data_IF_306694721173
#
_entry.id   IF_306694721173
#
_cell.length_a   1.000
_cell.length_b   1.000
_cell.length_c   1.000
_cell.angle_alpha   90.00
_cell.angle_beta   90.00
_cell.angle_gamma   90.00
#
_symmetry.space_group_name_H-M   'P 1'
#
loop_
_entity.id
_entity.type
_entity.pdbx_description
1 polymer ?
#
# COMPACT_ATOMS: atom_id res chain seq x y z
N UNK A 1 -4.88 -10.35 -15.75
CA UNK A 1 -6.11 -10.55 -14.18
C UNK A 1 -5.32 -10.29 -12.58
N UNK A 2 -4.53 -10.29 -12.07
CA UNK A 2 -3.96 -9.85 -10.80
C UNK A 2 -3.77 -8.53 -10.06
N UNK A 3 -3.92 -7.68 -11.41
CA UNK A 3 -4.09 -6.59 -11.37
C UNK A 3 -5.21 -5.76 -10.41
N UNK A 4 -6.78 -6.55 -11.13
CA UNK A 4 -7.77 -6.61 -10.87
C UNK A 4 -8.44 -7.08 -9.75
N UNK A 5 -7.75 -8.16 -9.38
CA UNK A 5 -8.23 -8.98 -7.96
C UNK A 5 -7.78 -7.93 -6.81
N UNK A 6 -6.48 -7.51 -6.69
CA UNK A 6 -6.12 -6.45 -5.79
C UNK A 6 -7.13 -5.65 -5.89
N UNK A 7 -7.33 -4.54 -6.48
CA UNK A 7 -7.95 -3.68 -6.64
C UNK A 7 -9.47 -3.64 -6.49
N UNK A 8 -10.17 -4.76 -6.81
CA UNK A 8 -11.38 -5.13 -6.27
C UNK A 8 -11.54 -5.11 -4.63
N UNK A 9 -10.04 -6.14 -4.18
CA UNK A 9 -10.47 -6.36 -2.62
C UNK A 9 -10.23 -4.86 -2.13
N UNK A 10 -9.14 -4.06 -2.82
CA UNK A 10 -9.14 -2.50 -2.19
C UNK A 10 -10.08 -1.81 -2.03
N UNK A 11 -10.66 -1.79 -3.12
CA UNK A 11 -12.25 -0.74 -3.43
C UNK A 11 -13.11 -1.36 -2.72
N UNK A 12 -13.35 -2.54 -2.25
CA UNK A 12 -14.41 -2.73 -1.07
C UNK A 12 -14.42 -2.42 -0.12
N UNK A 13 -12.72 -2.63 0.30
CA UNK A 13 -12.27 -2.39 1.89
C UNK A 13 -12.99 -0.20 1.78
N UNK A 14 -12.07 0.39 0.67
CA UNK A 14 -12.32 1.40 0.47
C UNK A 14 -13.53 2.21 0.46
N UNK A 15 -14.46 1.33 -0.13
CA UNK A 15 -16.17 2.06 -0.18
C UNK A 15 -17.05 1.76 1.40
N UNK A 16 -16.38 0.68 2.22
CA UNK A 16 -17.37 0.46 3.66
C UNK A 16 -16.20 1.07 4.88
N UNK A 17 -14.36 1.64 4.34
CA UNK A 17 -13.93 2.71 5.46
C UNK A 17 -14.63 4.11 5.56
N UNK A 18 -15.91 4.17 6.59
CA UNK A 18 -16.22 5.26 6.87
C UNK A 18 -15.13 6.47 7.51
N UNK A 19 -14.03 6.20 8.00
CA UNK A 19 -13.39 6.71 9.08
C UNK A 19 -12.54 8.22 8.20
N UNK A 20 -12.46 9.23 8.86
CA UNK A 20 -11.81 10.64 8.64
C UNK A 20 -12.61 11.55 7.54
N UNK A 21 -12.21 12.52 6.88
CA UNK A 21 -12.53 13.03 6.69
C UNK A 21 -12.55 12.44 5.06
N UNK A 22 -13.47 13.71 4.07
CA UNK A 22 -13.16 13.27 2.88
C UNK A 22 -11.98 13.56 1.90
N UNK A 23 -11.44 14.28 2.15
CA UNK A 23 -9.73 14.29 1.62
C UNK A 23 -8.82 13.50 2.46
N UNK A 24 -9.35 13.07 3.61
CA UNK A 24 -8.80 11.75 4.26
C UNK A 24 -8.70 10.53 3.21
N UNK A 25 -9.96 10.66 3.58
CA UNK A 25 -10.86 9.36 2.37
C UNK A 25 -10.49 9.05 0.90
N UNK A 26 -10.07 10.23 0.42
CA UNK A 26 -9.88 10.50 -1.18
C UNK A 26 -8.39 10.27 -1.12
N UNK A 27 -7.56 10.64 -0.47
CA UNK A 27 -5.82 10.69 0.56
C UNK A 27 -5.66 9.04 0.23
N UNK A 28 -6.66 8.15 1.26
CA UNK A 28 -6.21 6.71 1.23
C UNK A 28 -6.21 5.91 0.01
N UNK A 29 -7.51 6.28 -0.58
CA UNK A 29 -7.51 5.62 -1.78
C UNK A 29 -6.28 5.75 -2.85
N UNK A 30 -6.11 7.01 -2.71
CA UNK A 30 -4.75 7.28 -3.89
C UNK A 30 -4.07 6.64 -3.60
N UNK A 31 -3.43 6.49 -2.38
CA UNK A 31 -1.80 6.13 -1.99
C UNK A 31 -1.85 4.33 -1.95
N UNK A 32 -3.18 3.65 -1.87
CA UNK A 32 -3.35 2.18 -2.01
C UNK A 32 -3.24 1.89 -3.87
N UNK A 33 -4.27 2.77 -4.33
CA UNK A 33 -4.22 2.58 -5.65
C UNK A 33 -2.76 2.77 -6.27
N UNK A 34 -2.01 3.62 -5.73
CA UNK A 34 -0.73 3.96 -6.38
C UNK A 34 0.16 2.79 -6.33
N UNK A 35 0.32 2.15 -4.56
CA UNK A 35 0.94 1.03 -4.31
C UNK A 35 0.70 0.02 -5.13
N UNK A 36 -0.47 -0.39 -5.77
CA UNK A 36 -0.94 -1.14 -6.71
C UNK A 36 -0.58 -0.93 -7.92
N UNK A 37 -0.66 -0.06 -8.53
CA UNK A 37 -0.12 0.68 -9.58
C UNK A 37 1.21 0.28 -10.11
N UNK A 38 2.10 0.66 -9.08
CA UNK A 38 3.53 0.77 -8.98
C UNK A 38 4.45 -0.34 -9.07
N UNK A 39 3.56 -1.21 -8.00
CA UNK A 39 3.93 -2.95 -7.96
C UNK A 39 3.86 -2.91 -9.26
N UNK A 40 2.77 -3.53 -10.21
CA UNK A 40 2.26 -3.56 -11.13
C UNK A 40 3.44 -3.10 -12.13
N UNK A 41 4.07 -1.86 -12.19
CA UNK A 41 5.50 -1.30 -13.05
C UNK A 41 6.58 -1.96 -12.39
N UNK A 42 6.79 -2.35 -11.49
CA UNK A 42 7.82 -2.81 -11.15
C UNK A 42 8.14 -4.76 -11.47
N UNK A 43 7.02 -4.89 -12.28
CA UNK A 43 6.42 -6.37 -12.01
C UNK A 43 6.62 -7.65 -11.03
N UNK A 44 6.69 -7.44 -10.00
CA UNK A 44 6.61 -7.59 -8.99
C UNK A 44 5.10 -7.66 -7.92
N UNK A 45 4.35 -7.86 -8.59
CA UNK A 45 2.91 -7.89 -8.02
C UNK A 45 2.84 -9.54 -7.34
N UNK A 46 2.13 -9.04 -6.10
CA UNK A 46 1.74 -10.53 -5.46
C UNK A 46 0.21 -11.17 -5.75
N UNK A 47 0.18 -12.45 -5.72
CA UNK A 47 -1.18 -13.43 -6.42
C UNK A 47 -2.61 -12.41 -5.75
N UNK A 48 -2.56 -12.27 -4.55
CA UNK A 48 -3.32 -12.00 -3.46
C UNK A 48 -3.09 -11.02 -2.33
N UNK A 49 -3.68 -10.34 -1.64
CA UNK A 49 -2.99 -9.73 -0.37
C UNK A 49 -2.15 -10.37 0.98
N UNK A 50 -2.93 -11.85 0.95
CA UNK A 50 -1.89 -12.55 2.22
C UNK A 50 -0.75 -13.05 1.20
N UNK A 51 -0.72 -12.96 -0.34
CA UNK A 51 0.97 -13.18 -0.38
C UNK A 51 2.00 -11.73 -0.98
N UNK A 52 1.55 -10.96 -0.21
CA UNK A 52 2.16 -9.50 -0.35
C UNK A 52 3.07 -10.21 0.96
N UNK A 53 4.44 -9.66 0.96
CA UNK A 53 5.90 -9.87 1.39
C UNK A 53 6.73 -8.64 1.41
N UNK A 54 7.91 -9.06 2.30
CA UNK A 54 8.50 -7.40 2.95
C UNK A 54 9.22 -6.71 1.28
N UNK A 55 9.54 -8.06 0.83
CA UNK A 55 10.88 -7.92 -0.86
C UNK A 55 9.41 -6.88 -1.51
N UNK A 56 8.72 -7.16 -1.93
CA UNK A 56 7.42 -6.26 -2.19
C UNK A 56 7.49 -4.95 -2.34
N UNK A 57 7.57 -4.84 -0.75
CA UNK A 57 7.39 -3.15 -0.16
C UNK A 57 8.74 -2.60 -0.03
N UNK A 58 9.51 -3.27 0.28
CA UNK A 58 11.26 -3.33 -0.13
C UNK A 58 11.68 -2.31 -1.53
N UNK A 59 11.32 -3.31 -3.14
CA UNK A 59 11.09 -2.53 -3.90
C UNK A 59 10.29 -1.36 -4.33
N UNK A 60 9.06 -1.46 -3.46
CA UNK A 60 8.00 -0.19 -3.69
C UNK A 60 8.97 0.79 -3.72
N UNK A 61 9.54 0.76 -2.22
CA UNK A 61 10.22 2.05 -1.57
C UNK A 61 11.50 2.20 -2.38
N UNK A 62 12.02 1.65 -3.24
CA UNK A 62 13.20 1.47 -4.19
C UNK A 62 12.73 2.37 -4.97
N UNK A 63 11.73 1.75 -5.74
CA UNK A 63 11.21 2.37 -6.90
C UNK A 63 11.01 3.99 -6.78
N UNK A 64 10.11 4.08 -5.24
CA UNK A 64 9.38 5.78 -4.56
C UNK A 64 10.40 6.29 -4.64
N UNK A 65 12.14 5.97 -4.35
CA UNK A 65 13.40 6.94 -3.93
C UNK A 65 13.73 7.03 -5.39
N UNK A 66 13.76 6.05 -6.36
CA UNK A 66 14.25 6.50 -7.73
C UNK A 66 13.35 7.62 -8.15
N UNK A 67 12.33 7.35 -8.55
CA UNK A 67 11.21 8.85 -8.93
C UNK A 67 11.48 9.99 -7.95
N UNK A 68 12.60 10.25 -6.84
CA UNK A 68 12.74 11.05 -6.03
C UNK A 68 11.47 11.77 -5.08
N UNK A 69 10.67 10.50 -4.72
CA UNK A 69 9.43 11.12 -4.09
C UNK A 69 10.28 11.22 -2.68
N UNK A 70 9.69 12.49 -2.24
CA UNK A 70 10.54 12.90 -0.23
C UNK A 70 10.36 11.63 0.39
N UNK A 71 11.21 11.68 1.27
CA UNK A 71 11.23 10.67 2.08
C UNK A 71 10.30 10.97 3.04
N UNK A 72 9.77 11.92 3.59
CA UNK A 72 8.45 12.39 4.37
C UNK A 72 6.71 11.91 3.42
N UNK A 73 6.82 12.18 2.42
CA UNK A 73 5.82 11.78 1.69
C UNK A 73 6.32 10.13 1.55
N UNK A 74 7.11 9.32 1.19
CA UNK A 74 7.16 7.56 0.96
C UNK A 74 6.80 7.03 2.38
N UNK A 75 7.06 8.03 3.92
CA UNK A 75 7.04 7.62 4.88
C UNK A 75 4.68 7.62 5.18
N UNK A 76 4.85 8.80 4.79
CA UNK A 76 3.09 8.86 4.76
C UNK A 76 1.95 7.90 4.46
N UNK A 77 2.99 7.29 2.78
CA UNK A 77 2.29 6.53 2.42
C UNK A 77 2.31 5.36 2.83
N UNK A 78 3.71 4.94 3.42
CA UNK A 78 3.52 3.74 4.21
C UNK A 78 2.87 3.61 5.34
N UNK A 79 2.35 4.55 6.33
CA UNK A 79 1.90 4.50 7.33
C UNK A 79 0.22 4.24 6.79
N UNK A 80 -0.21 4.84 5.63
CA UNK A 80 -1.60 4.64 5.16
C UNK A 80 -1.84 3.25 4.35
N UNK A 81 -0.79 2.73 3.75
CA UNK A 81 -0.51 1.25 3.65
C UNK A 81 -0.87 0.49 4.89
N UNK A 82 0.37 0.29 5.37
CA UNK A 82 0.25 -0.49 7.34
C UNK A 82 -1.22 -0.59 7.46
N UNK A 83 -1.96 1.11 7.44
CA UNK A 83 -3.15 0.83 8.65
C UNK A 83 -3.98 -0.23 7.96
N UNK A 84 -4.08 0.30 6.06
CA UNK A 84 -4.54 -0.60 4.99
C UNK A 84 -4.70 -2.05 5.51
N UNK A 85 -3.17 -2.13 5.11
CA UNK A 85 -2.96 -4.02 5.35
C UNK A 85 -3.26 -4.47 7.14
N UNK A 86 -3.13 -3.57 7.86
CA UNK A 86 -3.62 -4.29 9.11
C UNK A 86 -5.08 -4.23 9.08
N UNK A 87 -6.29 -3.45 8.36
CA UNK A 87 -7.63 -3.91 8.78
C UNK A 87 -7.96 -5.46 7.36
N UNK A 88 -7.01 -5.31 6.75
CA UNK A 88 -7.78 -6.50 5.31
C UNK A 88 -6.87 -7.84 5.62
N UNK A 89 -5.84 -7.39 6.32
CA UNK A 89 -5.26 -8.91 6.70
C UNK A 89 -4.86 -9.02 8.28
N UNK A 90 -5.22 -9.94 9.15
CA UNK A 90 -4.53 -10.16 10.18
C UNK A 90 -2.93 -10.13 10.52
N UNK A 91 -2.56 -9.88 9.50
CA UNK A 91 -0.94 -10.65 10.05
C UNK A 91 -0.21 -8.84 9.76
N UNK A 92 0.20 -8.14 10.06
CA UNK A 92 0.94 -6.90 9.70
C UNK A 92 1.49 -5.75 10.93
N UNK A 93 1.33 -6.67 11.93
CA UNK A 93 1.48 -6.08 13.35
C UNK A 93 2.88 -5.31 13.89
N UNK A 94 3.82 -6.07 13.55
CA UNK A 94 4.98 -6.21 14.38
C UNK A 94 6.26 -5.48 12.78
N UNK A 95 6.00 -5.57 11.96
CA UNK A 95 7.17 -5.20 10.68
C UNK A 95 7.58 -3.94 10.63
N UNK A 96 6.88 -2.71 10.84
CA UNK A 96 7.54 -1.30 10.09
C UNK A 96 8.70 -0.74 10.97
N UNK A 97 9.03 -1.23 11.89
CA UNK A 97 10.03 -0.83 13.02
C UNK A 97 11.31 -1.04 12.29
N UNK A 98 11.51 -2.15 11.34
CA UNK A 98 12.90 -2.43 10.73
C UNK A 98 13.36 -1.80 9.48
N UNK A 99 12.29 -0.65 8.79
CA UNK A 99 12.35 -0.70 7.43
C UNK A 99 12.97 1.41 6.87
N UNK A 100 12.90 2.03 9.01
CA UNK A 100 12.87 2.96 8.83
C UNK A 100 13.91 3.23 9.78
N UNK A 101 15.11 2.69 10.23
CA UNK A 101 15.91 3.20 11.20
C UNK A 101 17.22 3.15 10.55
#
# INVERSE_FOLDING_TARGET
>A
MRKYSLRQTANRYLKTDNRGSFKNKKHRTFVIHKMIDDLFIIGNVPSCWNALKIAHIQQLVQYWQKQKIKPATIMRYMTVIRDFLNNITWLFTIFFKLLFK
#
